data_IF_392641941750
#
_entry.id   IF_392641941750
#
_cell.length_a   1.000
_cell.length_b   1.000
_cell.length_c   1.000
_cell.angle_alpha   90.00
_cell.angle_beta   90.00
_cell.angle_gamma   90.00
#
_symmetry.space_group_name_H-M   'P 1'
#
loop_
_entity.id
_entity.type
_entity.pdbx_description
1 polymer ?
#
# COMPACT_ATOMS: atom_id res chain seq x y z
N UNK A 1 2.20 -11.38 -27.27
CA UNK A 1 1.48 -9.96 -26.76
C UNK A 1 0.13 -10.15 -26.24
N UNK A 2 -0.06 -11.17 -27.10
CA UNK A 2 -1.66 -11.21 -26.43
C UNK A 2 -1.69 -11.55 -24.87
N UNK A 3 -1.02 -12.35 -24.72
CA UNK A 3 -0.66 -13.03 -23.25
C UNK A 3 -0.65 -11.88 -22.06
N UNK A 4 0.25 -11.07 -22.12
CA UNK A 4 0.78 -10.15 -21.32
C UNK A 4 -0.67 -8.88 -21.14
N UNK A 5 -1.59 -8.45 -22.23
CA UNK A 5 -2.64 -8.29 -22.19
C UNK A 5 -3.91 -8.52 -21.54
N UNK A 6 -4.08 -10.36 -21.36
CA UNK A 6 -4.93 -11.17 -20.73
C UNK A 6 -4.67 -10.66 -19.44
N UNK A 7 -2.86 -11.47 -18.84
CA UNK A 7 -2.56 -10.79 -17.76
C UNK A 7 -3.27 -9.77 -16.74
N UNK A 8 -2.98 -9.03 -17.39
CA UNK A 8 -2.96 -7.28 -16.51
C UNK A 8 -4.76 -7.06 -17.02
N UNK A 9 -5.35 -7.43 -18.35
CA UNK A 9 -7.04 -7.18 -18.17
C UNK A 9 -7.61 -8.22 -16.66
N UNK A 10 -7.01 -9.08 -16.01
CA UNK A 10 -7.21 -9.93 -15.18
C UNK A 10 -7.09 -9.18 -13.84
N UNK A 11 -6.53 -8.31 -13.65
CA UNK A 11 -5.52 -7.72 -12.44
C UNK A 11 -6.71 -6.04 -12.34
N UNK A 12 -7.53 -5.83 -10.97
CA UNK A 12 -7.97 -5.04 -10.79
C UNK A 12 -7.38 -3.57 -11.40
N UNK A 13 -8.33 -2.67 -12.05
CA UNK A 13 -8.10 -1.21 -11.89
C UNK A 13 -6.58 -0.41 -11.38
N UNK A 14 -6.67 -0.13 -10.15
CA UNK A 14 -6.18 0.62 -9.30
C UNK A 14 -4.69 -0.37 -9.51
N UNK A 15 -5.05 -1.73 -8.57
CA UNK A 15 -3.42 -2.55 -9.12
C UNK A 15 -2.94 -2.21 -9.87
N UNK A 16 -3.42 -2.82 -11.32
CA UNK A 16 -2.60 -2.41 -12.60
C UNK A 16 -2.11 -1.36 -12.60
N UNK A 17 -2.69 -0.08 -12.62
CA UNK A 17 -2.01 1.10 -12.20
C UNK A 17 -0.95 1.54 -11.66
N UNK A 18 -0.89 1.13 -10.47
CA UNK A 18 -0.01 0.72 -9.22
C UNK A 18 1.10 -0.04 -9.97
N UNK A 19 1.25 -1.39 -10.55
CA UNK A 19 1.80 -2.19 -11.46
C UNK A 19 2.39 -1.59 -12.24
N UNK A 20 2.13 -0.54 -13.01
CA UNK A 20 2.50 -0.24 -14.59
C UNK A 20 3.23 0.81 -14.07
N UNK A 21 2.93 1.60 -13.47
CA UNK A 21 3.49 2.88 -12.48
C UNK A 21 4.92 2.68 -12.08
N UNK A 22 4.99 1.24 -10.82
CA UNK A 22 6.35 1.06 -10.42
C UNK A 22 7.27 0.21 -11.20
N UNK A 23 6.51 -0.29 -12.25
CA UNK A 23 7.40 -1.35 -13.74
C UNK A 23 7.80 0.25 -14.16
N UNK A 24 7.57 0.89 -14.47
CA UNK A 24 7.89 1.82 -15.62
C UNK A 24 9.50 2.75 -14.80
N UNK A 25 8.75 3.36 -13.52
CA UNK A 25 9.85 3.79 -12.70
C UNK A 25 11.00 2.54 -12.78
N UNK A 26 10.98 1.52 -11.76
CA UNK A 26 12.15 1.10 -12.36
C UNK A 26 12.96 0.34 -13.39
N UNK A 27 12.07 0.52 -14.59
CA UNK A 27 13.11 0.56 -15.87
C UNK A 27 13.74 1.71 -16.49
N UNK A 28 12.97 3.00 -16.19
CA UNK A 28 13.62 3.86 -16.08
C UNK A 28 14.53 4.62 -15.28
N UNK A 29 14.76 3.86 -14.26
CA UNK A 29 16.14 3.78 -13.24
C UNK A 29 17.31 2.74 -13.69
N UNK A 30 16.36 1.46 -14.09
CA UNK A 30 17.47 0.71 -14.93
C UNK A 30 18.47 1.05 -16.24
N UNK A 31 17.76 1.96 -17.05
CA UNK A 31 18.40 3.04 -17.69
C UNK A 31 19.18 3.94 -17.87
N UNK A 32 19.40 3.91 -16.27
CA UNK A 32 19.80 5.60 -16.24
C UNK A 32 18.90 6.79 -16.71
N UNK A 33 18.15 6.69 -16.98
CA UNK A 33 17.27 8.09 -17.26
C UNK A 33 16.86 8.60 -16.48
N UNK A 34 16.63 8.14 -15.33
CA UNK A 34 16.57 8.69 -13.96
C UNK A 34 17.30 7.85 -12.92
N UNK A 35 18.17 9.01 -12.18
CA UNK A 35 18.77 8.56 -10.55
C UNK A 35 17.68 7.95 -9.64
N UNK A 36 17.85 6.43 -9.69
CA UNK A 36 16.90 6.51 -7.64
C UNK A 36 17.23 7.69 -6.75
N UNK A 37 18.49 8.67 -6.67
CA UNK A 37 18.48 9.51 -5.83
C UNK A 37 17.47 10.65 -6.01
N UNK A 38 16.95 10.44 -7.35
CA UNK A 38 15.67 11.90 -7.38
C UNK A 38 14.25 10.89 -6.99
N UNK A 39 14.43 10.43 -6.60
CA UNK A 39 13.01 9.43 -6.04
C UNK A 39 13.28 9.28 -4.65
N UNK A 40 13.95 9.62 -3.69
CA UNK A 40 13.70 9.17 -2.64
C UNK A 40 13.17 10.24 -1.74
N UNK A 41 12.47 10.31 -0.74
CA UNK A 41 11.91 11.39 -0.10
C UNK A 41 13.08 12.02 1.06
N UNK A 42 12.98 13.42 0.93
CA UNK A 42 13.99 14.65 1.61
C UNK A 42 13.08 15.66 1.66
N UNK A 43 12.49 15.72 2.95
CA UNK A 43 11.68 17.11 3.08
C UNK A 43 12.82 18.46 2.25
N UNK A 44 14.22 18.44 2.74
CA UNK A 44 14.70 19.76 2.66
C UNK A 44 14.39 19.70 0.98
N UNK A 45 14.45 19.12 0.13
CA UNK A 45 14.61 19.33 -1.58
C UNK A 45 12.73 19.51 -1.64
N UNK A 46 11.93 18.96 -1.11
CA UNK A 46 10.31 18.80 -1.07
C UNK A 46 10.04 20.46 -0.83
N UNK A 47 10.24 20.98 0.67
CA UNK A 47 10.41 22.37 1.07
C UNK A 47 10.62 23.38 0.14
N UNK A 48 12.22 23.12 0.59
CA UNK A 48 13.11 24.64 -0.47
C UNK A 48 13.08 24.51 -1.67
N UNK A 49 13.26 23.14 -2.36
CA UNK A 49 13.33 23.35 -3.83
C UNK A 49 12.64 22.85 -4.53
N UNK A 50 10.94 22.73 -3.89
CA UNK A 50 9.48 22.46 -4.89
C UNK A 50 9.92 21.27 -5.80
N UNK A 51 10.29 20.10 -4.85
CA UNK A 51 10.74 18.58 -5.53
C UNK A 51 9.44 18.03 -5.38
N UNK A 52 8.20 18.46 -5.39
CA UNK A 52 7.01 17.46 -4.68
C UNK A 52 6.63 16.51 -5.54
N UNK A 53 7.47 15.73 -6.37
CA UNK A 53 7.27 14.47 -7.13
C UNK A 53 7.95 13.46 -6.38
N UNK A 54 8.53 13.89 -5.72
CA UNK A 54 9.36 12.73 -4.23
C UNK A 54 8.13 12.66 -3.54
N UNK A 55 7.26 13.06 -3.33
CA UNK A 55 5.82 12.57 -2.14
C UNK A 55 5.38 11.27 -3.59
N UNK A 56 5.46 11.12 -4.19
CA UNK A 56 4.35 10.44 -4.85
C UNK A 56 5.50 9.21 -5.16
N UNK A 57 6.63 9.56 -5.71
CA UNK A 57 7.71 8.09 -6.23
C UNK A 57 8.37 7.69 -5.27
N UNK A 58 8.24 8.51 -4.37
CA UNK A 58 9.08 7.45 -3.38
C UNK A 58 8.05 6.08 -2.52
N UNK A 59 7.01 6.51 -2.99
CA UNK A 59 6.10 4.78 -2.60
C UNK A 59 6.07 3.64 -4.03
N UNK A 60 6.50 4.26 -5.07
CA UNK A 60 6.18 3.61 -6.56
C UNK A 60 7.35 3.09 -6.54
N UNK A 61 8.64 3.28 -6.29
CA UNK A 61 10.02 2.79 -6.40
C UNK A 61 10.59 1.76 -5.21
N UNK A 62 10.08 0.66 -5.61
CA UNK A 62 10.80 -0.62 -5.57
C UNK A 62 12.38 -1.26 -5.51
N UNK A 63 12.87 -0.42 -5.89
CA UNK A 63 14.44 -0.34 -6.07
C UNK A 63 14.87 -1.08 -7.33
N UNK A 64 15.73 -1.25 -7.76
CA UNK A 64 16.78 -1.92 -9.26
C UNK A 64 15.91 -3.05 -9.52
N UNK A 65 16.25 -3.19 -10.97
CA UNK A 65 15.81 -4.85 -11.27
C UNK A 65 16.67 -5.71 -10.65
N UNK A 66 15.61 -6.95 -10.02
CA UNK A 66 16.30 -7.79 -8.75
C UNK A 66 15.51 -8.87 -8.17
N UNK A 67 15.80 -9.72 -7.67
CA UNK A 67 14.98 -10.53 -7.14
C UNK A 67 14.19 -9.67 -6.00
N UNK A 68 14.48 -8.56 -5.25
CA UNK A 68 13.75 -7.80 -4.41
C UNK A 68 12.61 -7.37 -4.63
N UNK A 69 13.01 -6.80 -6.40
CA UNK A 69 11.93 -5.70 -7.09
C UNK A 69 10.61 -6.98 -7.01
N UNK A 70 11.24 -8.00 -7.75
CA UNK A 70 9.80 -9.09 -8.12
C UNK A 70 9.32 -9.66 -7.03
N UNK A 71 9.78 -9.62 -5.71
CA UNK A 71 9.34 -10.52 -4.58
C UNK A 71 8.26 -9.18 -4.21
N UNK A 72 8.21 -7.90 -4.45
CA UNK A 72 7.59 -7.01 -3.52
C UNK A 72 6.26 -6.33 -4.42
N UNK A 73 6.90 -6.31 -5.88
CA UNK A 73 6.08 -6.75 -7.07
C UNK A 73 4.68 -8.08 -7.10
N UNK A 74 5.27 -8.78 -6.62
CA UNK A 74 4.42 -10.18 -6.40
C UNK A 74 3.40 -10.30 -4.79
N UNK A 75 4.14 -9.77 -3.97
CA UNK A 75 3.21 -9.54 -2.76
C UNK A 75 2.63 -8.19 -3.11
N UNK A 76 2.85 -7.17 -3.39
CA UNK A 76 1.80 -5.35 -4.30
C UNK A 76 0.62 -6.58 -5.05
N UNK A 77 1.33 -7.56 -5.76
CA UNK A 77 -0.07 -8.04 -6.87
C UNK A 77 -1.23 -9.02 -6.25
N UNK A 78 -0.55 -9.74 -5.12
CA UNK A 78 -1.47 -10.54 -4.63
C UNK A 78 -2.56 -9.92 -3.56
N UNK A 79 -1.41 -9.12 -2.67
CA UNK A 79 -2.64 -8.32 -1.41
C UNK A 79 -3.44 -6.95 -2.34
N UNK A 80 -3.26 -6.48 -2.61
CA UNK A 80 -3.40 -5.37 -3.39
C UNK A 80 -4.85 -6.04 -4.10
N UNK A 81 -4.86 -7.10 -5.40
CA UNK A 81 -5.72 -7.84 -6.03
C UNK A 81 -6.94 -8.63 -5.38
N UNK A 82 -6.30 -8.82 -4.10
CA UNK A 82 -7.05 -9.29 -3.08
C UNK A 82 -8.16 -8.62 -2.26
N UNK A 83 -7.67 -7.29 -2.03
CA UNK A 83 -8.14 -5.96 -1.02
C UNK A 83 -9.42 -5.38 -1.92
N UNK A 84 -8.53 -4.80 -3.92
CA UNK A 84 -9.67 -4.30 -4.14
C UNK A 84 -10.66 -4.98 -4.69
N UNK A 85 -10.65 -6.72 -5.40
CA UNK A 85 -11.44 -7.56 -5.62
C UNK A 85 -12.63 -8.12 -4.86
N UNK A 86 -11.68 -8.25 -3.25
CA UNK A 86 -12.71 -8.99 -2.15
C UNK A 86 -13.34 -8.13 -1.46
N UNK A 87 -12.44 -7.32 -0.70
CA UNK A 87 -13.05 -6.54 0.39
C UNK A 87 -13.31 -5.07 -0.25
N UNK A 88 -12.90 -4.77 -1.07
CA UNK A 88 -13.81 -3.38 -1.52
C UNK A 88 -14.38 -3.44 -3.10
N UNK A 89 -14.92 -4.83 -3.13
CA UNK A 89 -15.73 -5.24 -4.42
C UNK A 89 -16.86 -3.90 -4.62
N UNK A 90 -16.45 -3.70 -6.25
CA UNK A 90 -17.33 -2.58 -6.78
C UNK A 90 -17.06 -0.79 -6.07
N UNK A 91 -16.35 -1.25 -4.90
CA UNK A 91 -15.80 0.31 -4.38
C UNK A 91 -14.30 0.47 -4.77
N UNK A 92 -13.19 0.65 -5.89
CA UNK A 92 -12.19 0.72 -6.48
C UNK A 92 -12.13 2.27 -5.57
N UNK A 93 -12.62 3.05 -5.38
CA UNK A 93 -12.59 4.68 -4.73
C UNK A 93 -12.61 4.34 -3.34
N UNK A 94 -13.15 3.64 -2.76
CA UNK A 94 -12.70 3.40 -1.15
C UNK A 94 -11.65 2.62 -0.73
N UNK A 95 -10.69 2.14 -2.13
CA UNK A 95 -9.38 1.47 -2.26
C UNK A 95 -8.84 2.15 -2.28
N UNK A 96 -8.78 3.35 -3.25
CA UNK A 96 -8.13 4.41 -3.73
C UNK A 96 -7.78 5.43 -2.31
N UNK A 97 -8.74 5.16 -1.96
CA UNK A 97 -8.71 6.55 -0.68
C UNK A 97 -7.95 5.75 0.33
N UNK A 98 -7.88 4.55 1.10
CA UNK A 98 -7.00 3.74 1.62
C UNK A 98 -5.72 3.76 0.94
N UNK A 99 -5.32 3.95 -0.48
CA UNK A 99 -3.89 4.16 -0.07
C UNK A 99 -3.47 5.37 -0.21
N UNK A 100 -4.30 6.33 -0.43
CA UNK A 100 -4.13 7.76 -0.49
C UNK A 100 -3.91 7.93 1.05
N UNK A 101 -5.13 7.86 2.25
CA UNK A 101 -4.89 8.26 3.59
C UNK A 101 -3.45 7.19 3.89
N UNK A 102 -2.87 6.26 3.35
CA UNK A 102 -1.95 5.55 4.19
C UNK A 102 -0.36 6.27 3.33
N UNK A 103 -0.70 7.11 2.73
CA UNK A 103 0.48 7.20 1.60
C UNK A 103 0.38 8.81 2.66
N UNK A 104 -0.38 9.11 3.00
CA UNK A 104 -0.22 10.90 3.55
C UNK A 104 0.03 10.59 5.41
N UNK A 105 -0.34 9.05 5.84
CA UNK A 105 0.05 8.97 7.42
C UNK A 105 1.16 8.65 7.02
N UNK A 106 2.26 7.85 6.12
CA UNK A 106 3.51 7.51 6.28
C UNK A 106 4.19 8.66 5.78
N UNK A 107 3.97 9.95 5.26
CA UNK A 107 4.75 11.13 5.02
C UNK A 107 4.65 11.92 6.14
N UNK A 108 3.54 11.68 7.32
CA UNK A 108 3.23 11.87 8.35
C UNK A 108 4.38 11.43 9.34
N UNK A 109 4.42 10.32 9.30
CA UNK A 109 5.19 9.70 10.16
C UNK A 109 7.07 9.99 10.01
N UNK A 110 7.40 10.48 8.54
CA UNK A 110 8.33 10.32 7.49
C UNK A 110 8.93 11.59 8.12
N UNK A 111 7.90 13.05 8.48
CA UNK A 111 8.48 14.22 9.03
C UNK A 111 8.94 14.23 10.50
N UNK A 112 8.13 13.42 11.77
CA UNK A 112 8.54 13.63 12.68
C UNK A 112 9.34 12.66 12.99
N UNK A 113 9.44 11.56 12.61
CA UNK A 113 10.72 10.62 12.58
C UNK A 113 12.14 10.13 11.87
N UNK A 114 11.77 10.71 10.81
CA UNK A 114 13.10 10.71 9.79
C UNK A 114 13.65 9.18 9.35
N UNK A 115 14.54 9.51 8.98
CA UNK A 115 15.15 7.94 8.58
C UNK A 115 14.88 7.06 7.54
N UNK A 116 13.73 7.20 6.71
CA UNK A 116 13.20 6.57 5.78
C UNK A 116 13.81 7.13 4.15
N UNK A 117 14.59 6.51 3.22
CA UNK A 117 14.26 6.80 1.97
C UNK A 117 13.35 6.38 1.45
N UNK A 118 13.06 4.95 1.20
CA UNK A 118 12.12 4.94 -0.24
C UNK A 118 10.21 4.22 1.18
N UNK A 119 9.47 4.70 0.66
CA UNK A 119 8.29 4.38 1.74
C UNK A 119 7.44 3.13 0.66
N UNK A 120 8.26 2.53 -0.40
CA UNK A 120 7.61 1.57 -0.92
C UNK A 120 7.61 -0.11 -0.47
N UNK A 121 8.56 -0.04 0.29
CA UNK A 121 8.41 -0.90 1.01
C UNK A 121 7.48 -1.06 2.28
N UNK A 122 6.61 0.40 3.06
CA UNK A 122 6.31 0.77 3.80
C UNK A 122 4.51 0.20 3.77
N UNK A 123 4.10 1.34 2.41
CA UNK A 123 2.83 1.36 2.19
C UNK A 123 2.50 -0.31 1.57
N UNK A 124 3.25 -1.14 1.03
CA UNK A 124 3.01 -3.04 0.97
C UNK A 124 3.03 -3.09 2.35
N UNK A 125 3.75 -3.12 3.47
CA UNK A 125 3.64 -3.59 4.61
C UNK A 125 1.97 -3.10 5.70
N UNK A 126 1.39 -1.73 5.17
CA UNK A 126 0.25 -1.58 5.30
C UNK A 126 -0.91 -2.27 4.66
N UNK A 127 -0.72 -2.39 3.40
CA UNK A 127 -1.61 -3.36 2.50
C UNK A 127 -1.69 -4.65 3.28
N UNK A 128 -0.80 -5.49 3.00
CA UNK A 128 -0.77 -6.55 4.06
C UNK A 128 -1.50 -6.65 5.57
N UNK A 129 -0.69 -5.49 6.13
CA UNK A 129 -1.68 -5.47 7.48
C UNK A 129 -3.22 -5.04 7.38
N UNK A 130 -3.48 -4.59 6.44
CA UNK A 130 -5.24 -4.63 6.57
C UNK A 130 -5.82 -5.62 5.73
N UNK A 131 -5.34 -6.31 4.42
CA UNK A 131 -5.48 -7.29 4.30
C UNK A 131 -5.65 -8.87 5.40
N UNK A 132 -4.47 -8.82 6.61
CA UNK A 132 -4.16 -9.67 7.28
C UNK A 132 -5.31 -9.79 8.13
N UNK A 133 -5.99 -8.55 8.80
CA UNK A 133 -6.85 -8.31 9.29
C UNK A 133 -8.77 -8.28 8.65
N UNK A 134 -8.67 -7.88 7.93
CA UNK A 134 -10.07 -9.02 7.48
C UNK A 134 -10.05 -9.94 6.61
N UNK A 135 -8.99 -10.67 6.50
CA UNK A 135 -8.59 -11.95 6.26
C UNK A 135 -8.22 -13.00 7.57
N UNK A 136 -8.88 -12.45 8.91
CA UNK A 136 -7.82 -12.90 10.04
C UNK A 136 -8.61 -14.01 10.13
N UNK A 137 -9.41 -14.86 9.83
CA UNK A 137 -9.54 -16.34 10.46
C UNK A 137 -8.59 -16.88 8.97
N UNK A 138 -8.30 -17.18 7.41
CA UNK A 138 -7.59 -17.26 6.60
C UNK A 138 -5.94 -18.27 7.30
N UNK A 139 -5.89 -18.93 6.86
CA UNK A 139 -4.52 -20.11 7.43
C UNK A 139 -3.96 -19.58 5.48
N UNK A 140 -2.17 -19.63 6.19
CA UNK A 140 -1.60 -19.18 5.36
C UNK A 140 -0.24 -20.08 5.05
N UNK A 141 -0.02 -20.69 4.26
CA UNK A 141 1.27 -21.91 4.60
C UNK A 141 2.87 -21.02 4.21
N UNK A 142 3.43 -21.10 5.09
CA UNK A 142 4.61 -19.88 4.84
C UNK A 142 5.76 -21.05 5.08
N UNK A 143 6.65 -21.52 4.10
CA UNK A 143 7.79 -22.61 3.67
C UNK A 143 6.97 -24.01 4.92
N UNK A 144 7.26 -24.54 5.75
CA UNK A 144 6.60 -25.51 6.63
C UNK A 144 5.55 -25.24 7.68
N UNK A 145 5.18 -24.09 7.54
CA UNK A 145 4.72 -23.47 8.78
C UNK A 145 3.10 -22.70 8.28
N UNK A 146 2.33 -23.65 9.11
CA UNK A 146 0.74 -22.89 8.68
C UNK A 146 0.11 -21.74 9.81
N UNK A 147 0.03 -20.78 9.29
CA UNK A 147 0.04 -19.54 10.46
C UNK A 147 -1.22 -18.68 9.93
N UNK A 148 -2.50 -17.64 10.89
CA UNK A 148 -3.62 -17.48 10.71
C UNK A 148 -2.52 -15.98 10.43
N UNK A 149 -3.90 -15.67 8.63
CA UNK A 149 -3.14 -13.91 8.16
C UNK A 149 -3.17 -13.12 9.06
N UNK A 150 -4.10 -13.08 10.42
CA UNK A 150 -3.78 -12.12 11.83
C UNK A 150 -2.47 -11.52 12.25
N UNK A 151 -1.73 -13.10 11.87
CA UNK A 151 0.06 -12.87 12.48
C UNK A 151 1.10 -12.50 11.12
N UNK A 152 0.24 -12.84 10.05
CA UNK A 152 1.53 -12.41 8.87
C UNK A 152 2.05 -11.06 8.57
N UNK A 153 1.74 -9.89 9.01
CA UNK A 153 2.31 -8.78 9.21
C UNK A 153 4.19 -8.94 10.43
N UNK A 154 3.18 -9.45 11.65
CA UNK A 154 4.65 -9.83 12.36
C UNK A 154 5.34 -11.22 11.77
N UNK A 155 5.27 -12.01 11.42
CA UNK A 155 5.76 -13.13 10.79
C UNK A 155 6.73 -12.44 9.57
N UNK A 156 6.07 -11.26 8.50
CA UNK A 156 6.60 -10.88 7.63
C UNK A 156 7.95 -9.90 8.41
N UNK A 157 7.78 -9.31 9.70
CA UNK A 157 8.79 -8.53 10.45
C UNK A 157 9.82 -9.37 10.62
N UNK A 158 9.30 -10.19 11.39
CA UNK A 158 10.47 -11.36 12.00
C UNK A 158 11.81 -12.21 10.52
N UNK A 159 11.01 -12.40 9.74
CA UNK A 159 11.43 -13.02 8.24
C UNK A 159 12.42 -11.89 8.00
N UNK A 160 12.23 -10.57 8.08
CA UNK A 160 12.71 -9.49 7.64
C UNK A 160 14.40 -9.01 8.16
N UNK A 161 13.83 -9.27 9.67
CA UNK A 161 15.20 -9.12 10.39
C UNK A 161 15.97 -10.16 10.26
N UNK A 162 15.86 -11.52 9.49
CA UNK A 162 16.85 -12.77 9.68
C UNK A 162 17.21 -12.46 8.22
N UNK A 163 16.79 -11.60 7.35
CA UNK A 163 17.37 -11.57 6.20
C UNK A 163 18.23 -10.07 6.11
N UNK A 164 18.15 -9.37 7.67
CA UNK A 164 18.81 -7.64 7.51
C UNK A 164 18.20 -7.39 6.07
N UNK A 165 16.88 -6.85 5.82
CA UNK A 165 15.82 -6.24 5.65
C UNK A 165 15.81 -5.03 6.53
N UNK A 166 15.75 -3.51 6.04
CA UNK A 166 14.86 -3.12 6.44
C UNK A 166 13.69 -3.24 7.46
N UNK A 167 14.05 -3.45 8.52
CA UNK A 167 12.72 -3.45 9.90
C UNK A 167 12.06 -2.36 10.17
N UNK A 168 12.76 -1.50 10.10
CA UNK A 168 12.23 0.17 10.60
C UNK A 168 10.91 0.12 9.32
N UNK A 169 10.77 -0.49 8.24
CA UNK A 169 9.56 -0.07 7.38
C UNK A 169 8.37 -0.97 7.39
N UNK A 170 8.96 -2.15 8.16
CA UNK A 170 7.68 -2.70 8.47
C UNK A 170 7.15 -2.51 9.76
N UNK A 171 7.67 -1.75 10.82
CA UNK A 171 7.34 -1.75 11.91
C UNK A 171 6.36 -0.02 11.56
N UNK A 172 6.52 0.49 10.42
CA UNK A 172 6.15 2.05 10.67
C UNK A 172 4.69 1.60 9.35
N UNK A 173 5.01 0.32 8.69
CA UNK A 173 3.70 -0.25 7.36
C UNK A 173 2.85 -1.04 8.86
N UNK A 174 3.23 -1.64 9.94
CA UNK A 174 2.24 -2.21 10.82
C UNK A 174 1.58 -0.87 11.72
N UNK A 175 2.08 -0.06 11.91
CA UNK A 175 1.35 1.21 12.85
C UNK A 175 0.89 1.81 12.17
N UNK A 176 0.95 2.15 11.02
CA UNK A 176 0.28 3.24 9.87
C UNK A 176 -1.23 2.11 9.76
N UNK A 177 -0.86 1.06 9.25
CA UNK A 177 -2.02 -0.45 8.83
C UNK A 177 -2.87 -0.18 10.32
N UNK A 178 -2.65 -0.55 11.68
CA UNK A 178 -3.30 -0.53 12.69
C UNK A 178 -3.90 0.85 12.57
N UNK A 179 -3.31 1.82 12.52
CA UNK A 179 -4.16 3.42 12.87
C UNK A 179 -5.42 3.37 11.70
N UNK A 180 -4.93 3.22 10.49
CA UNK A 180 -5.98 3.09 9.29
C UNK A 180 -7.12 2.07 10.19
N UNK A 181 -7.12 0.77 10.19
CA UNK A 181 -7.35 -0.42 10.38
C UNK A 181 -8.65 -0.16 11.52
N UNK A 182 -7.94 0.50 12.78
CA UNK A 182 -8.35 0.87 13.68
C UNK A 182 -9.94 2.08 13.93
N UNK A 183 -9.36 2.81 12.61
CA UNK A 183 -10.42 4.02 12.58
C UNK A 183 -11.60 3.80 11.94
N UNK A 184 -11.26 2.91 10.86
CA UNK A 184 -12.15 2.08 9.77
C UNK A 184 -13.12 1.40 10.11
N UNK A 185 -12.54 -0.33 10.74
CA UNK A 185 -13.54 -1.46 11.15
C UNK A 185 -13.84 -1.06 12.78
N UNK A 186 -13.05 -0.69 13.84
CA UNK A 186 -12.95 -0.80 14.99
C UNK A 186 -13.76 0.55 15.55
N UNK A 187 -13.23 1.45 15.04
CA UNK A 187 -13.87 3.07 15.69
C UNK A 187 -15.54 3.15 15.61
N UNK A 188 -15.97 2.89 13.88
CA UNK A 188 -17.56 2.95 13.93
C UNK A 188 -18.52 2.09 14.94
N UNK A 189 -18.04 1.18 15.44
CA UNK A 189 -18.59 -0.03 16.14
C UNK A 189 -18.74 0.76 17.92
N UNK A 190 -17.73 1.50 18.11
CA UNK A 190 -17.92 1.59 19.49
C UNK A 190 -18.73 2.60 19.83
N UNK A 191 -19.57 2.53 21.08
CA UNK A 191 -20.74 2.88 21.27
C UNK A 191 -20.54 4.81 21.10
N UNK A 192 -19.01 5.51 21.78
CA UNK A 192 -18.57 6.42 21.59
C UNK A 192 -18.61 7.52 20.41
N UNK A 193 -18.67 6.56 19.03
CA UNK A 193 -18.55 7.30 18.10
C UNK A 193 -19.73 7.09 17.19
N UNK A 194 -21.04 7.14 17.89
CA UNK A 194 -21.93 7.46 16.85
C UNK A 194 -21.97 7.13 15.73
N UNK A 195 -21.36 5.87 14.98
CA UNK A 195 -21.30 5.51 13.74
C UNK A 195 -20.61 6.81 13.14
N UNK A 196 -19.86 7.51 13.63
CA UNK A 196 -18.86 8.26 12.38
C UNK A 196 -17.78 7.80 11.69
N UNK A 197 -18.06 8.04 10.69
CA UNK A 197 -16.55 7.19 9.87
C UNK A 197 -15.55 8.40 9.71
N UNK A 198 -14.29 8.10 10.15
CA UNK A 198 -13.27 9.46 10.16
C UNK A 198 -13.06 9.30 8.76
N UNK A 199 -12.53 8.10 8.24
CA UNK A 199 -11.76 8.32 6.69
C UNK A 199 -13.26 8.04 5.68
N UNK A 200 -14.42 9.17 5.73
CA UNK A 200 -14.91 9.03 4.89
C UNK A 200 -14.23 9.06 3.30
N UNK A 201 -14.45 8.51 2.28
CA UNK A 201 -14.46 8.79 0.65
C UNK A 201 -14.65 10.10 0.16
N UNK A 202 -13.97 11.07 -0.56
CA UNK A 202 -14.72 12.00 -0.77
C UNK A 202 -15.50 11.74 -2.14
N UNK A 203 -16.64 12.54 -2.16
CA UNK A 203 -17.28 12.57 -3.61
C UNK A 203 -16.90 12.03 -5.13
N UNK A 204 -15.55 13.66 -5.02
CA UNK A 204 -15.05 13.54 -6.21
C UNK A 204 -14.04 12.50 -6.48
N UNK A 205 -13.67 11.55 -5.37
CA UNK A 205 -12.90 10.12 -5.99
C UNK A 205 -13.65 9.06 -6.70
N UNK A 206 -15.31 8.73 -5.76
CA UNK A 206 -16.49 7.81 -6.15
C UNK A 206 -17.07 8.79 -7.22
N UNK A 207 -16.98 9.85 -7.92
CA UNK A 207 -17.40 10.63 -8.98
C UNK A 207 -16.58 9.80 -10.39
N UNK A 208 -15.18 10.52 -10.06
CA UNK A 208 -13.59 10.27 -11.18
C UNK A 208 -13.93 8.78 -11.36
N UNK A 209 -14.28 7.72 -10.52
CA UNK A 209 -14.41 6.20 -10.66
C UNK A 209 -15.72 5.88 -11.21
N UNK A 210 -16.51 7.10 -11.52
CA UNK A 210 -17.63 6.66 -11.89
C UNK A 210 -18.23 5.47 -11.16
N UNK A 211 -18.38 5.46 -9.82
CA UNK A 211 -19.01 4.80 -8.98
C UNK A 211 -20.17 5.60 -8.33
N UNK A 212 -21.53 5.17 -9.04
CA UNK A 212 -23.12 5.80 -8.31
C UNK A 212 -23.06 5.03 -7.23
N UNK A 213 -23.01 5.66 -6.61
CA UNK A 213 -23.21 5.76 -4.62
C UNK A 213 -24.37 4.40 -4.51
N UNK A 214 -24.17 3.43 -4.64
CA UNK A 214 -24.72 2.63 -4.05
C UNK A 214 -25.35 2.61 -2.97
N UNK A 215 -26.97 3.07 -2.56
CA UNK A 215 -27.13 3.35 -1.22
C UNK A 215 -26.97 2.28 -0.39
N UNK A 216 -25.75 3.11 0.55
CA UNK A 216 -25.91 2.41 2.25
C UNK A 216 -27.24 2.82 2.93
N UNK A 217 -28.00 2.08 2.42
CA UNK A 217 -29.80 2.62 3.29
C UNK A 217 -29.34 2.17 4.91
N UNK A 218 -29.47 3.38 5.45
CA UNK A 218 -29.94 2.63 7.42
C UNK A 218 -28.49 1.86 7.63
#
# INVERSE_FOLDING_TARGET
>A
MVQLGELLSNIPLITRVYLILSSILMVLCSLDIISPLSLYLNWNLVLNEHQYWRLITCFLYFGSFGLHFFWDIYVLIYYCSSLEDVTFRNNSADFLWMIIVSCFMLLMVSYIFGGIYFYSSCIINVITYVWSKNNSSTRLTIFFFTIKASYLPWVLTILSLIVDYNSNDNFFGILVGHIYFFFTSVFPLMPIAKNTQIFKTPYLLKWMLRQEEGHRTA
#
